data_IF_845425850169
#
_entry.id   IF_845425850169
#
_cell.length_a   1.000
_cell.length_b   1.000
_cell.length_c   1.000
_cell.angle_alpha   90.00
_cell.angle_beta   90.00
_cell.angle_gamma   90.00
#
_symmetry.space_group_name_H-M   'P 1'
#
loop_
_entity.id
_entity.type
_entity.pdbx_description
1 polymer ?
#
# COMPACT_ATOMS: atom_id res chain seq x y z
N UNK A 1 -23.24 6.82 0.26
CA UNK A 1 -23.15 6.33 -1.28
C UNK A 1 -23.44 5.01 -0.80
N UNK A 2 -24.00 4.03 -1.83
CA UNK A 2 -24.14 2.64 -1.73
C UNK A 2 -23.09 1.76 -1.84
N UNK A 3 -22.36 1.01 -0.74
CA UNK A 3 -21.28 0.36 -0.81
C UNK A 3 -21.41 -1.13 -1.74
N UNK A 4 -20.61 -1.32 -2.47
CA UNK A 4 -21.06 -2.82 -3.39
C UNK A 4 -20.86 -3.82 -2.05
N UNK A 5 -21.72 -5.19 -1.95
CA UNK A 5 -22.21 -6.26 -1.19
C UNK A 5 -21.10 -6.64 -0.63
N UNK A 6 -19.99 -7.11 -0.94
CA UNK A 6 -18.51 -7.16 -0.72
C UNK A 6 -17.98 -6.53 0.23
N UNK A 7 -17.84 -5.19 0.10
CA UNK A 7 -17.79 -4.04 0.88
C UNK A 7 -18.50 -4.35 2.36
N UNK A 8 -19.53 -4.32 1.73
CA UNK A 8 -20.78 -4.14 3.28
C UNK A 8 -20.21 -4.93 3.97
N UNK A 9 -20.10 -6.49 3.56
CA UNK A 9 -20.20 -7.40 4.14
C UNK A 9 -18.69 -7.68 5.13
N UNK A 10 -17.79 -7.17 4.26
CA UNK A 10 -16.19 -6.78 5.18
C UNK A 10 -16.89 -6.09 6.33
N UNK A 11 -17.09 -4.85 5.76
CA UNK A 11 -17.27 -3.63 7.20
C UNK A 11 -18.14 -4.34 8.50
N UNK A 12 -18.99 -4.57 8.20
CA UNK A 12 -20.31 -5.34 9.13
C UNK A 12 -19.82 -6.99 9.68
N UNK A 13 -18.50 -7.49 9.19
CA UNK A 13 -18.04 -8.43 9.79
C UNK A 13 -16.86 -7.95 10.42
N UNK A 14 -16.00 -6.72 10.27
CA UNK A 14 -14.47 -6.29 11.20
C UNK A 14 -14.98 -5.31 11.84
N UNK A 15 -16.12 -4.51 11.70
CA UNK A 15 -16.57 -3.57 12.60
C UNK A 15 -17.92 -3.58 12.75
N UNK A 16 -18.92 -4.67 13.50
CA UNK A 16 -20.07 -4.31 13.63
C UNK A 16 -20.30 -3.48 14.10
N UNK A 17 -19.99 -2.53 15.21
CA UNK A 17 -20.09 -1.29 15.93
C UNK A 17 -19.49 0.16 14.95
N UNK A 18 -19.23 0.07 14.06
CA UNK A 18 -18.82 0.57 13.20
C UNK A 18 -17.20 1.19 12.91
N UNK A 19 -16.30 1.31 12.11
CA UNK A 19 -14.95 1.10 12.18
C UNK A 19 -14.14 2.26 12.99
N UNK A 20 -13.54 2.62 13.75
CA UNK A 20 -13.14 3.16 14.26
C UNK A 20 -12.32 4.25 13.76
N UNK A 21 -12.64 5.88 14.15
CA UNK A 21 -11.94 6.93 13.16
C UNK A 21 -10.23 6.69 13.33
N UNK A 22 -9.45 7.04 12.02
CA UNK A 22 -7.93 6.88 11.94
C UNK A 22 -7.54 7.99 11.11
N UNK A 23 -7.14 9.09 12.17
CA UNK A 23 -6.20 9.79 11.39
C UNK A 23 -5.10 9.60 10.66
N UNK A 24 -4.32 9.08 11.68
CA UNK A 24 -3.22 8.74 11.20
C UNK A 24 -2.53 7.00 11.93
N UNK A 25 -1.60 6.14 11.17
CA UNK A 25 -1.44 5.35 11.56
C UNK A 25 -0.06 4.63 11.57
N UNK A 26 0.55 3.85 12.30
CA UNK A 26 2.12 3.39 12.41
C UNK A 26 1.91 1.89 12.38
N UNK A 27 2.21 1.26 10.89
CA UNK A 27 2.13 0.31 10.60
C UNK A 27 4.22 -0.94 11.07
N UNK A 28 4.40 -1.13 11.51
CA UNK A 28 5.80 -1.97 11.82
C UNK A 28 5.49 -3.56 11.36
N UNK A 29 5.88 -3.96 10.48
CA UNK A 29 6.54 -5.52 9.86
C UNK A 29 7.86 -6.00 9.35
N UNK A 30 7.71 -7.10 9.79
CA UNK A 30 9.08 -7.78 9.00
C UNK A 30 8.82 -8.66 7.90
N UNK A 31 9.79 -8.91 7.03
CA UNK A 31 9.71 -9.95 5.89
C UNK A 31 10.97 -10.50 5.34
N UNK A 32 10.52 -10.73 4.12
CA UNK A 32 11.56 -11.15 2.90
C UNK A 32 11.15 -10.46 1.58
N UNK A 33 11.73 -9.95 1.25
CA UNK A 33 11.73 -9.60 -0.38
C UNK A 33 12.98 -10.54 -1.27
N UNK A 34 12.87 -10.61 -2.97
CA UNK A 34 13.32 -11.34 -3.68
C UNK A 34 13.55 -10.62 -5.03
N UNK A 35 14.61 -10.17 -5.11
CA UNK A 35 14.85 -9.72 -7.01
C UNK A 35 15.74 -11.01 -7.87
N UNK A 36 15.27 -11.58 -8.46
CA UNK A 36 16.13 -12.70 -8.92
C UNK A 36 16.82 -12.30 -9.72
N UNK A 37 18.22 -13.21 -10.11
CA UNK A 37 18.30 -13.91 -9.17
C UNK A 37 18.45 -14.36 -7.52
N UNK A 38 18.70 -13.36 -7.11
CA UNK A 38 18.96 -13.08 -5.87
C UNK A 38 18.19 -14.02 -4.78
N UNK A 39 18.75 -14.17 -3.18
CA UNK A 39 17.83 -15.26 -2.58
C UNK A 39 17.46 -14.45 -2.06
N UNK A 40 16.12 -14.55 -0.97
CA UNK A 40 15.19 -14.05 -0.31
C UNK A 40 16.18 -13.23 0.93
N UNK A 41 15.96 -11.95 0.77
CA UNK A 41 16.52 -10.91 1.76
C UNK A 41 15.90 -10.60 2.52
N UNK A 42 15.74 -10.78 4.18
CA UNK A 42 15.02 -10.06 5.28
C UNK A 42 15.07 -8.40 5.52
N UNK A 43 14.06 -8.13 5.78
CA UNK A 43 13.85 -6.80 5.74
C UNK A 43 12.78 -6.27 6.91
N UNK A 44 13.37 -5.40 7.69
CA UNK A 44 11.74 -4.50 8.86
C UNK A 44 11.82 -3.48 8.06
N UNK A 45 10.35 -3.40 7.98
CA UNK A 45 9.42 -2.16 7.64
C UNK A 45 8.79 -1.15 8.40
N UNK A 46 9.06 0.09 8.03
CA UNK A 46 7.82 0.96 8.74
C UNK A 46 7.38 1.69 8.48
N UNK A 47 5.94 1.65 7.71
CA UNK A 47 4.99 2.53 7.01
C UNK A 47 3.74 3.38 8.08
N UNK A 48 4.57 4.68 7.63
CA UNK A 48 3.52 5.71 8.49
C UNK A 48 2.72 6.57 7.20
N UNK A 49 1.22 6.29 8.01
CA UNK A 49 0.01 6.93 7.16
C UNK A 49 -0.38 8.04 7.85
N UNK A 50 -0.91 8.68 6.77
CA UNK A 50 -2.61 9.36 6.99
C UNK A 50 -3.45 8.17 5.93
N UNK A 51 -4.16 7.47 6.57
CA UNK A 51 -4.79 6.95 5.19
C UNK A 51 -5.76 7.36 4.42
N UNK A 52 -6.07 6.86 3.26
CA UNK A 52 -6.39 7.77 2.00
C UNK A 52 -5.88 8.70 1.46
N UNK A 53 -4.95 9.36 2.30
CA UNK A 53 -3.92 10.43 1.89
C UNK A 53 -2.14 10.52 1.33
N UNK A 54 -1.81 10.20 2.90
CA UNK A 54 -0.49 10.25 2.19
C UNK A 54 -0.07 8.80 2.94
N UNK A 55 1.43 8.28 2.45
CA UNK A 55 1.73 7.13 2.91
C UNK A 55 3.85 7.13 2.80
N UNK A 56 3.98 6.69 3.89
CA UNK A 56 5.62 6.49 3.56
C UNK A 56 6.49 5.25 4.43
N UNK A 57 6.95 4.14 3.24
CA UNK A 57 7.55 3.45 3.95
C UNK A 57 9.11 3.31 4.12
N UNK A 58 9.38 3.28 5.08
CA UNK A 58 10.84 2.89 5.41
C UNK A 58 11.09 1.47 5.83
N UNK A 59 12.07 0.87 4.63
CA UNK A 59 12.26 -0.18 4.68
C UNK A 59 13.76 -0.28 5.10
N UNK A 60 14.33 -1.62 5.44
CA UNK A 60 15.47 -1.81 6.04
C UNK A 60 16.39 -2.97 6.32
N UNK A 61 17.17 -3.17 5.35
CA UNK A 61 18.00 -4.47 5.52
C UNK A 61 19.50 -4.12 6.56
N UNK A 62 19.17 -5.12 7.45
CA UNK A 62 20.23 -5.33 8.16
C UNK A 62 21.08 -6.53 8.41
N UNK A 63 22.10 -6.52 8.84
CA UNK A 63 23.24 -7.65 9.14
C UNK A 63 23.80 -7.17 10.20
N UNK A 64 23.35 -7.77 11.49
CA UNK A 64 23.72 -7.40 12.84
C UNK A 64 23.66 -6.28 13.06
N UNK A 65 24.41 -5.35 13.92
CA UNK A 65 23.61 -3.98 13.88
C UNK A 65 23.94 -2.68 12.79
N UNK A 66 24.56 -3.24 11.51
CA UNK A 66 24.70 -2.34 10.50
C UNK A 66 23.24 -2.54 9.54
N UNK A 67 22.94 -1.25 8.82
CA UNK A 67 22.10 -0.80 7.88
C UNK A 67 22.81 -0.95 6.40
N UNK A 68 22.35 -2.30 5.74
CA UNK A 68 23.25 -2.01 4.48
C UNK A 68 22.33 -2.24 3.26
N UNK A 69 20.89 -1.66 3.64
CA UNK A 69 20.24 -0.90 2.47
C UNK A 69 19.18 -0.57 3.29
N UNK A 70 18.86 1.12 2.73
CA UNK A 70 17.39 1.49 3.17
C UNK A 70 16.82 1.74 1.63
N UNK A 71 15.37 1.38 1.92
CA UNK A 71 14.13 1.88 1.00
C UNK A 71 13.25 2.43 1.85
N UNK A 72 13.05 4.08 0.42
CA UNK A 72 12.11 4.87 0.91
C UNK A 72 11.08 4.79 0.17
N UNK A 73 9.75 4.63 0.05
CA UNK A 73 9.09 4.19 -1.12
C UNK A 73 7.54 5.28 -0.30
N UNK A 74 7.10 6.22 -1.41
CA UNK A 74 6.63 7.33 -0.64
C UNK A 74 5.26 7.63 -1.36
N UNK A 75 4.07 8.41 -1.02
CA UNK A 75 2.93 8.91 -1.61
C UNK A 75 2.86 9.75 -0.66
N UNK A 76 3.12 11.37 -1.10
CA UNK A 76 2.95 12.40 -0.28
C UNK A 76 2.49 12.95 -1.20
N UNK A 77 1.49 14.43 -0.95
CA UNK A 77 0.94 15.54 -1.80
C UNK A 77 0.42 15.09 -2.96
N UNK A 78 0.43 13.88 -3.37
CA UNK A 78 0.05 13.17 -4.58
C UNK A 78 1.29 12.69 -5.70
N UNK A 79 2.68 12.49 -4.79
CA UNK A 79 3.60 12.57 -5.51
C UNK A 79 4.33 11.44 -5.09
N UNK A 80 4.78 10.23 -5.91
CA UNK A 80 5.27 9.45 -5.54
C UNK A 80 6.85 9.14 -5.40
N UNK A 81 7.36 8.49 -4.73
CA UNK A 81 8.87 8.25 -4.74
C UNK A 81 9.40 6.86 -4.71
N UNK A 82 10.08 6.24 -5.14
CA UNK A 82 10.91 5.15 -4.55
C UNK A 82 12.45 5.46 -4.93
N UNK A 83 12.91 5.41 -3.55
CA UNK A 83 14.32 5.81 -3.30
C UNK A 83 15.31 4.47 -2.38
N UNK A 84 16.25 4.24 -3.36
CA UNK A 84 17.12 2.89 -3.25
C UNK A 84 18.58 3.78 -2.98
N UNK A 85 19.04 3.57 -1.90
CA UNK A 85 20.56 4.05 -1.44
C UNK A 85 20.87 5.43 -2.26
N UNK A 86 21.39 5.61 -3.12
CA UNK A 86 21.22 7.30 -3.72
C UNK A 86 20.64 7.39 -4.98
N UNK A 87 19.84 6.67 -5.50
CA UNK A 87 18.92 6.72 -6.46
C UNK A 87 17.68 6.99 -6.14
N UNK A 88 16.99 7.60 -6.70
CA UNK A 88 15.57 8.17 -6.64
C UNK A 88 15.13 8.51 -7.59
N UNK A 89 13.77 7.61 -8.17
CA UNK A 89 13.04 7.11 -8.90
C UNK A 89 11.82 7.94 -8.48
N UNK A 90 11.45 8.75 -9.34
CA UNK A 90 10.35 9.72 -9.43
C UNK A 90 9.82 10.22 -10.56
N UNK A 91 7.88 10.38 -10.88
CA UNK A 91 7.44 10.94 -11.96
C UNK A 91 6.22 10.22 -12.35
N UNK A 92 5.66 10.26 -13.42
CA UNK A 92 3.78 9.83 -13.72
C UNK A 92 4.04 8.06 -13.15
N UNK A 93 4.87 7.83 -13.26
CA UNK A 93 4.99 6.05 -13.27
C UNK A 93 5.05 5.13 -11.80
N UNK A 94 5.77 6.38 -11.34
CA UNK A 94 5.91 5.75 -9.42
C UNK A 94 5.01 6.71 -8.88
N UNK A 95 4.17 7.86 -9.25
CA UNK A 95 2.97 8.82 -8.48
C UNK A 95 1.85 7.36 -8.42
N UNK A 96 1.88 6.76 -10.04
CA UNK A 96 0.74 5.70 -9.92
C UNK A 96 1.42 4.52 -9.26
N UNK A 97 2.15 3.83 -9.09
CA UNK A 97 2.43 2.76 -8.02
C UNK A 97 2.63 2.84 -7.00
N UNK A 98 2.87 4.22 -6.07
CA UNK A 98 3.06 5.17 -5.15
C UNK A 98 1.59 5.25 -4.11
N UNK A 99 0.13 5.46 -5.59
CA UNK A 99 -0.85 5.60 -5.11
C UNK A 99 -1.42 4.46 -4.71
N UNK A 100 -1.52 3.12 -5.37
CA UNK A 100 -1.59 1.84 -5.68
C UNK A 100 -1.26 1.45 -4.15
N UNK A 101 -0.29 1.70 -4.03
CA UNK A 101 0.15 1.28 -2.55
C UNK A 101 -0.35 1.82 -1.62
N UNK A 102 -0.60 3.55 -1.41
CA UNK A 102 -1.32 3.99 -0.52
C UNK A 102 -3.24 3.46 -0.24
N UNK A 103 -3.46 2.94 -1.36
CA UNK A 103 -4.81 2.96 -1.52
C UNK A 103 -5.17 1.57 -0.94
N UNK A 104 -3.98 0.45 -1.00
CA UNK A 104 -3.82 -1.08 -0.71
C UNK A 104 -4.42 -1.10 0.69
N UNK A 105 -3.17 -0.42 0.95
CA UNK A 105 -2.89 0.25 2.91
C UNK A 105 -3.97 0.61 3.48
N UNK A 106 -4.78 1.63 2.94
CA UNK A 106 -5.76 2.22 3.35
C UNK A 106 -7.66 1.11 3.71
N UNK A 107 -7.28 -0.14 2.65
CA UNK A 107 -7.85 -0.78 3.23
C UNK A 107 -8.02 -1.53 4.32
N UNK A 108 -6.93 -1.49 5.27
CA UNK A 108 -6.64 -2.17 6.52
C UNK A 108 -7.88 -1.02 7.53
N UNK A 109 -8.28 0.36 6.80
CA UNK A 109 -8.72 1.53 7.63
C UNK A 109 -9.67 2.07 6.99
N UNK A 110 -10.94 1.20 7.19
CA UNK A 110 -12.36 1.97 6.30
C UNK A 110 -12.99 2.98 6.64
N UNK A 111 -12.65 3.24 7.87
CA UNK A 111 -13.40 4.88 8.24
C UNK A 111 -12.37 6.39 7.36
N UNK A 112 -11.30 5.32 6.98
CA UNK A 112 -10.78 6.56 5.91
C UNK A 112 -10.44 6.60 4.47
N UNK A 113 -11.62 5.70 4.13
CA UNK A 113 -11.92 5.71 2.16
C UNK A 113 -12.18 6.65 1.82
N UNK A 114 -13.02 7.28 2.56
CA UNK A 114 -13.58 8.60 2.38
C UNK A 114 -12.72 9.38 2.35
N UNK A 115 -11.62 10.10 2.46
CA UNK A 115 -10.76 10.61 2.02
C UNK A 115 -9.97 10.38 1.14
N UNK A 116 -9.69 9.09 0.51
CA UNK A 116 -9.29 8.97 -0.69
C UNK A 116 -10.56 9.66 -1.90
N UNK A 117 -9.60 10.73 -2.18
CA UNK A 117 -10.75 12.36 -3.56
C UNK A 117 -11.44 11.39 -4.63
N UNK A 118 -12.49 11.65 -4.13
CA UNK A 118 -13.53 11.04 -5.51
C UNK A 118 -13.74 9.67 -5.73
N UNK A 119 -13.13 8.80 -4.60
CA UNK A 119 -13.20 7.29 -4.56
C UNK A 119 -14.40 7.01 -4.97
N UNK A 120 -14.83 6.17 -5.48
CA UNK A 120 -15.90 5.60 -6.24
C UNK A 120 -15.49 4.17 -5.95
N UNK A 121 -16.83 2.84 -6.06
CA UNK A 121 -16.53 1.80 -5.54
C UNK A 121 -17.92 1.26 -7.42
N UNK A 122 -17.79 0.48 -7.96
CA UNK A 122 -18.23 -0.22 -8.25
C UNK A 122 -18.50 -1.56 -8.25
N UNK A 123 -19.40 -2.13 -8.52
CA UNK A 123 -19.26 -3.78 -8.11
C UNK A 123 -19.00 -4.59 -9.32
N UNK A 124 -18.25 -5.92 -9.68
CA UNK A 124 -18.07 -6.53 -10.29
C UNK A 124 -18.19 -8.21 -9.84
N UNK A 125 -18.83 -8.86 -9.12
CA UNK A 125 -19.45 -9.89 -8.51
C UNK A 125 -19.78 -9.48 -7.24
N UNK A 126 -20.27 -11.02 -7.09
CA UNK A 126 -20.76 -11.25 -5.66
C UNK A 126 -19.89 -11.19 -4.55
N UNK A 127 -18.64 -11.45 -4.98
CA UNK A 127 -17.24 -11.39 -4.21
C UNK A 127 -15.61 -10.40 -4.54
N UNK A 128 -15.94 -9.81 -5.24
CA UNK A 128 -15.25 -8.59 -5.87
C UNK A 128 -15.85 -7.57 -6.21
N UNK A 129 -14.99 -6.22 -5.65
CA UNK A 129 -15.72 -5.13 -6.22
C UNK A 129 -14.12 -3.88 -6.73
N UNK A 130 -14.64 -2.82 -6.79
CA UNK A 130 -13.49 -2.60 -7.72
C UNK A 130 -13.55 -0.70 -7.42
N UNK A 131 -12.12 -0.55 -6.89
CA UNK A 131 -12.10 0.99 -6.70
C UNK A 131 -11.68 2.20 -8.00
N UNK A 132 -12.42 2.95 -8.04
CA UNK A 132 -11.97 3.66 -9.23
C UNK A 132 -11.78 4.97 -8.69
N UNK A 133 -10.51 5.84 -9.18
CA UNK A 133 -9.87 6.61 -8.39
C UNK A 133 -9.46 7.53 -9.60
N UNK A 134 -9.81 9.40 -9.34
CA UNK A 134 -8.88 9.85 -10.19
C UNK A 134 -7.27 10.35 -10.17
N UNK A 135 -6.85 10.10 -11.27
CA UNK A 135 -5.40 9.90 -11.42
C UNK A 135 -5.50 11.29 -12.40
N UNK A 136 -4.66 12.36 -12.40
CA UNK A 136 -4.34 13.23 -13.67
C UNK A 136 -5.92 13.34 -14.59
N UNK A 137 -5.36 13.03 -15.80
CA UNK A 137 -6.82 13.19 -16.32
C UNK A 137 -7.52 11.76 -17.14
N UNK A 138 -7.05 10.88 -16.04
CA UNK A 138 -7.44 9.60 -15.91
C UNK A 138 -7.89 9.34 -14.69
N UNK A 139 -8.92 7.83 -14.88
CA UNK A 139 -8.77 7.22 -13.43
C UNK A 139 -7.73 5.80 -13.29
N UNK A 140 -7.62 5.69 -12.34
CA UNK A 140 -6.71 4.01 -11.56
C UNK A 140 -7.79 3.31 -11.78
N UNK A 141 -8.01 2.10 -11.19
CA UNK A 141 -8.63 1.08 -11.19
C UNK A 141 -8.03 -0.35 -10.11
N UNK A 142 -8.78 -0.24 -9.46
CA UNK A 142 -8.18 -1.65 -8.53
C UNK A 142 -9.26 -2.56 -8.16
N UNK A 143 -8.82 -4.11 -8.79
CA UNK A 143 -10.16 -4.48 -8.13
C UNK A 143 -9.59 -5.40 -6.67
N UNK A 144 -10.32 -5.62 -6.04
CA UNK A 144 -10.44 -6.27 -4.63
C UNK A 144 -11.46 -7.25 -4.58
N UNK A 145 -10.80 -8.62 -4.56
CA UNK A 145 -11.36 -9.76 -4.32
C UNK A 145 -11.36 -10.12 -2.61
N UNK A 146 -12.74 -10.67 -1.83
CA UNK A 146 -13.49 -10.81 -0.57
C UNK A 146 -13.29 -12.53 -0.44
N UNK A 147 -13.26 -12.89 0.55
CA UNK A 147 -13.03 -14.08 1.21
C UNK A 147 -14.73 -14.76 1.00
N UNK A 148 -15.06 -15.65 0.25
CA UNK A 148 -16.58 -15.76 0.18
C UNK A 148 -17.26 -15.83 1.49
N UNK A 149 -16.91 -16.64 2.51
CA UNK A 149 -17.09 -17.21 3.81
C UNK A 149 -16.52 -16.17 4.87
N UNK A 150 -15.46 -14.99 4.73
CA UNK A 150 -15.58 -14.56 6.25
C UNK A 150 -15.34 -12.83 5.99
N UNK A 151 -15.75 -12.58 4.44
CA UNK A 151 -16.20 -11.35 3.75
C UNK A 151 -14.37 -10.54 3.81
N UNK A 152 -13.54 -10.64 4.35
CA UNK A 152 -12.76 -10.14 4.55
C UNK A 152 -11.48 -10.02 2.87
N UNK A 153 -11.28 -8.71 2.66
CA UNK A 153 -10.63 -8.38 1.31
C UNK A 153 -9.29 -9.98 1.16
N UNK A 154 -9.16 -10.31 0.59
CA UNK A 154 -8.56 -11.34 0.23
C UNK A 154 -6.91 -11.38 -0.99
N UNK A 155 -7.67 -10.29 -1.82
CA UNK A 155 -6.90 -9.94 -2.64
C UNK A 155 -6.98 -8.31 -3.63
N UNK A 156 -5.53 -7.23 -3.83
CA UNK A 156 -5.89 -6.28 -4.47
C UNK A 156 -4.89 -6.93 -5.90
N UNK A 157 -5.62 -6.35 -6.83
CA UNK A 157 -5.29 -6.23 -8.47
C UNK A 157 -5.53 -5.09 -8.99
N UNK A 158 -3.89 -4.84 -9.58
CA UNK A 158 -3.64 -3.65 -10.51
C UNK A 158 -3.06 -3.89 -11.31
N UNK A 159 -2.95 -2.77 -12.83
CA UNK A 159 -1.96 -2.99 -13.58
C UNK A 159 -1.57 -1.78 -12.95
N UNK A 160 -0.03 -2.13 -13.04
CA UNK A 160 0.87 -1.02 -12.36
C UNK A 160 2.23 -0.98 -13.76
N UNK A 161 3.01 0.58 -13.66
CA UNK A 161 4.17 0.22 -13.86
C UNK A 161 5.16 -0.37 -13.00
N UNK A 162 5.67 -1.59 -13.82
CA UNK A 162 7.22 -2.54 -12.60
C UNK A 162 8.47 -1.22 -13.18
N UNK A 163 8.84 -0.73 -14.10
CA UNK A 163 9.53 -0.02 -14.20
C UNK A 163 9.34 1.23 -15.28
N UNK A 164 9.86 2.61 -14.70
CA UNK A 164 10.35 3.66 -15.90
C UNK A 164 10.14 3.21 -17.57
N UNK A 165 9.00 3.99 -18.04
CA UNK A 165 9.04 3.28 -19.30
C UNK A 165 8.68 2.21 -20.07
N UNK A 166 8.30 1.12 -19.19
CA UNK A 166 7.69 0.11 -19.19
C UNK A 166 6.73 0.30 -19.42
N UNK A 167 5.95 -1.00 -19.58
CA UNK A 167 4.75 -1.73 -19.87
C UNK A 167 3.87 -1.71 -18.40
N UNK A 168 2.57 -1.29 -17.88
CA UNK A 168 1.47 -1.84 -16.96
C UNK A 168 2.09 -3.23 -16.88
N UNK A 169 1.81 -4.28 -15.75
CA UNK A 169 1.67 -5.02 -15.39
C UNK A 169 1.24 -5.69 -14.30
N UNK A 170 0.40 -6.46 -14.35
CA UNK A 170 -0.42 -6.60 -13.35
C UNK A 170 0.30 -7.31 -11.71
N UNK A 171 0.15 -6.16 -11.11
CA UNK A 171 0.45 -5.89 -9.47
C UNK A 171 -0.56 -6.72 -8.63
N UNK A 172 -0.19 -8.03 -8.16
CA UNK A 172 -1.30 -8.33 -6.96
C UNK A 172 -0.46 -8.92 -5.41
N UNK A 173 -1.81 -8.00 -4.61
CA UNK A 173 -1.40 -8.28 -3.24
C UNK A 173 -2.14 -9.49 -2.86
N UNK A 174 -1.86 -10.23 -1.88
CA UNK A 174 -2.58 -11.38 -1.32
C UNK A 174 -2.51 -10.48 0.31
N UNK A 175 -3.88 -10.76 0.83
CA UNK A 175 -3.95 -10.48 2.29
C UNK A 175 -4.61 -11.69 3.18
N UNK A 176 -3.42 -12.18 4.41
CA UNK A 176 -3.45 -13.31 4.02
C UNK A 176 -4.06 -13.29 6.20
N UNK A 177 -4.73 -14.27 6.81
CA UNK A 177 -4.48 -13.89 8.08
C UNK A 177 -5.19 -12.99 8.75
N UNK A 178 -6.10 -12.41 8.51
CA UNK A 178 -6.87 -11.25 8.91
C UNK A 178 -6.94 -11.18 10.72
N UNK A 179 -6.91 -10.57 10.99
CA UNK A 179 -6.49 -10.32 12.89
C UNK A 179 -6.48 -9.11 13.37
N UNK A 180 -6.91 -8.80 15.07
CA UNK A 180 -7.35 -7.98 15.60
C UNK A 180 -6.42 -7.06 16.24
N UNK A 181 -5.65 -5.77 15.48
CA UNK A 181 -4.46 -5.34 16.26
C UNK A 181 -5.04 -3.81 17.05
N UNK A 182 -5.39 -4.47 18.57
CA UNK A 182 -6.34 -3.40 19.11
C UNK A 182 -7.43 -2.95 18.15
N UNK A 183 -8.01 -1.57 17.67
CA UNK A 183 -8.96 -1.29 17.24
C UNK A 183 -8.65 -1.29 15.76
N UNK A 184 -7.99 -1.87 15.34
CA UNK A 184 -7.65 -2.17 13.68
C UNK A 184 -7.80 -3.35 13.58
N UNK A 185 -8.52 -3.96 12.33
CA UNK A 185 -8.26 -4.97 12.17
C UNK A 185 -7.41 -5.68 10.76
N UNK A 186 -6.71 -6.07 10.59
CA UNK A 186 -5.75 -5.89 9.51
C UNK A 186 -5.39 -7.48 9.04
N UNK A 187 -4.13 -7.59 7.78
CA UNK A 187 -3.73 -9.18 7.80
C UNK A 187 -2.91 -9.48 8.28
N UNK A 188 -2.41 -10.48 9.02
CA UNK A 188 -0.75 -10.85 9.60
C UNK A 188 0.06 -10.56 8.32
N UNK A 189 -0.28 -11.45 7.69
CA UNK A 189 0.28 -11.78 6.02
C UNK A 189 0.15 -11.05 5.10
N UNK A 190 1.23 -10.31 4.10
CA UNK A 190 0.87 -9.73 2.88
C UNK A 190 1.91 -10.31 2.15
N UNK A 191 1.55 -10.44 0.84
CA UNK A 191 2.36 -11.25 -0.53
C UNK A 191 2.43 -10.85 -1.54
N UNK A 192 3.30 -10.47 -2.13
CA UNK A 192 3.19 -9.67 -3.17
C UNK A 192 3.63 -10.07 -4.30
N UNK A 193 3.17 -10.27 -5.55
CA UNK A 193 4.02 -10.90 -6.99
C UNK A 193 3.19 -10.04 -8.31
N UNK A 194 4.23 -9.70 -9.17
CA UNK A 194 3.72 -9.56 -10.67
C UNK A 194 3.37 -10.69 -11.07
N UNK A 195 2.62 -10.65 -11.97
CA UNK A 195 1.99 -11.84 -12.82
C UNK A 195 2.90 -12.15 -13.65
N UNK A 196 4.00 -11.47 -14.53
CA UNK A 196 4.87 -11.78 -15.25
C UNK A 196 6.16 -12.62 -14.66
N UNK A 197 5.93 -12.76 -13.11
CA UNK A 197 6.99 -13.19 -12.10
C UNK A 197 6.98 -14.51 -12.22
N UNK A 198 7.42 -15.75 -11.64
CA UNK A 198 7.42 -16.82 -11.49
C UNK A 198 7.29 -16.85 -10.47
N UNK A 199 6.73 -16.39 -9.26
CA UNK A 199 6.05 -16.34 -7.83
C UNK A 199 6.10 -15.10 -7.33
N UNK A 200 6.17 -14.74 -5.86
CA UNK A 200 5.96 -13.69 -5.19
C UNK A 200 7.29 -13.12 -4.93
N UNK A 201 7.25 -11.88 -4.91
CA UNK A 201 9.00 -11.27 -4.95
C UNK A 201 9.00 -10.60 -3.53
N UNK A 202 7.85 -11.06 -2.75
CA UNK A 202 7.73 -9.55 -1.43
C UNK A 202 6.63 -10.37 -0.37
N UNK A 203 7.09 -10.84 0.65
CA UNK A 203 5.80 -11.60 1.81
C UNK A 203 6.77 -10.67 3.03
N UNK A 204 5.71 -9.93 3.59
CA UNK A 204 5.44 -9.37 4.81
C UNK A 204 4.55 -9.93 5.45
N UNK A 205 5.07 -9.74 7.28
CA UNK A 205 4.23 -10.07 8.46
C UNK A 205 4.07 -8.74 9.23
N UNK A 206 2.59 -8.32 9.06
CA UNK A 206 2.78 -7.16 9.97
C UNK A 206 2.37 -7.44 11.88
N UNK A 207 3.56 -6.74 12.65
CA UNK A 207 4.22 -7.53 13.89
C UNK A 207 2.89 -6.18 14.85
N UNK A 208 2.83 -5.47 14.19
CA UNK A 208 1.92 -3.89 15.29
C UNK A 208 1.68 -3.33 14.15
N UNK A 209 0.11 -2.64 15.04
CA UNK A 209 -0.15 -1.18 14.35
C UNK A 209 -1.04 -0.73 15.80
N UNK A 210 -0.22 1.08 14.92
CA UNK A 210 -0.21 1.84 16.09
C UNK A 210 -1.30 3.13 15.44
N UNK A 211 -2.40 3.83 16.13
CA UNK A 211 -3.01 4.58 15.18
C UNK A 211 -3.03 6.06 16.12
N UNK A 212 -3.38 7.32 15.90
CA UNK A 212 -3.42 8.49 16.20
C UNK A 212 -1.88 8.91 16.54
N UNK A 213 -0.72 8.23 16.39
CA UNK A 213 0.96 8.58 16.17
C UNK A 213 1.09 9.79 15.57
N UNK A 214 2.35 10.72 15.88
CA UNK A 214 2.77 11.82 15.04
C UNK A 214 3.22 11.44 13.59
N UNK A 215 2.79 11.06 12.57
CA UNK A 215 3.48 10.69 10.95
C UNK A 215 4.57 11.91 10.85
N UNK A 216 4.07 13.39 11.05
CA UNK A 216 4.73 14.34 10.08
C UNK A 216 6.25 14.40 9.63
N UNK A 217 6.75 14.08 10.78
CA UNK A 217 7.96 13.56 10.71
C UNK A 217 8.53 13.04 9.39
N UNK A 218 7.94 11.41 9.39
CA UNK A 218 8.18 10.59 8.28
C UNK A 218 7.19 11.48 6.80
N UNK A 219 6.52 11.58 7.31
CA UNK A 219 6.20 12.78 5.21
C UNK A 219 6.76 14.23 5.10
N UNK A 220 7.57 14.70 6.30
CA UNK A 220 8.20 16.18 5.74
C UNK A 220 9.96 15.67 4.96
N UNK A 221 10.23 14.07 5.58
CA UNK A 221 11.43 13.83 5.07
C UNK A 221 11.03 13.26 3.23
N UNK A 222 10.36 12.63 3.37
CA UNK A 222 9.66 12.00 1.99
C UNK A 222 9.45 13.05 1.15
N UNK A 223 8.49 14.31 1.44
CA UNK A 223 8.72 15.59 0.42
C UNK A 223 9.73 15.72 0.44
N UNK A 224 10.50 16.27 1.06
CA UNK A 224 11.69 16.58 0.86
C UNK A 224 12.50 16.04 -0.01
N UNK A 225 12.43 14.18 0.12
CA UNK A 225 12.96 13.54 -0.66
C UNK A 225 12.55 14.00 -2.11
N UNK A 226 11.15 13.75 -2.37
CA UNK A 226 10.95 14.00 -3.56
C UNK A 226 11.30 15.52 -4.23
N UNK A 227 11.00 16.92 -3.95
CA UNK A 227 11.56 17.40 -4.37
C UNK A 227 12.82 17.37 -4.94
N UNK A 228 13.65 16.98 -3.48
CA UNK A 228 15.14 16.70 -4.26
C UNK A 228 15.34 15.81 -5.57
N UNK A 229 14.39 14.99 -5.79
CA UNK A 229 14.54 13.25 -6.66
C UNK A 229 14.24 14.67 -8.02
N UNK A 230 12.91 15.32 -8.04
CA UNK A 230 11.87 16.04 -8.85
C UNK A 230 13.03 17.29 -9.37
N UNK A 231 13.73 17.73 -8.54
CA UNK A 231 14.67 19.10 -9.18
C UNK A 231 15.49 18.35 -10.14
N UNK A 232 16.32 17.53 -9.82
CA UNK A 232 17.04 16.97 -11.03
C UNK A 232 16.32 15.92 -12.48
N UNK A 233 15.37 16.13 -12.56
CA UNK A 233 14.41 15.85 -13.58
C UNK A 233 14.66 16.60 -14.66
N UNK A 234 14.75 16.57 -15.97
CA UNK A 234 15.32 17.35 -16.89
C UNK A 234 13.80 18.05 -17.41
N UNK A 235 13.83 18.96 -17.32
CA UNK A 235 12.49 20.31 -17.54
C UNK A 235 12.00 19.86 -19.30
#
# INVERSE_FOLDING_TARGET
MDLPAPVRRFLDAAYPDGPPEVETAVMESTGRFRRRPLPWIPFANTISLRPGVDRVSDMLVRIGPFTVMKVLDAFVDGQGITKFLRTADVGPEIDQGSLHAMLCETLMFPSSLQRVADLAWEEVDETSARMVVPFGDQNERATVSFHPRTGFPARYETPRFKAIGGPKVDWRVQMLDWWRFGPVVAPRRIVVAWADDPGPWLRQRIVKITTGEPVDGALERARAAISQARAKLPG
#
